data_IF_838518381553
#
_entry.id   IF_838518381553
#
_cell.length_a   1.000
_cell.length_b   1.000
_cell.length_c   1.000
_cell.angle_alpha   90.00
_cell.angle_beta   90.00
_cell.angle_gamma   90.00
#
_symmetry.space_group_name_H-M   'P 1'
#
loop_
_entity.id
_entity.type
_entity.pdbx_description
1 polymer ?
#
# COMPACT_ATOMS: atom_id res chain seq x y z
N UNK A 1 -7.05 -19.57 -6.42
CA UNK A 1 -6.64 -19.68 -5.55
C UNK A 1 -7.08 -18.87 -4.44
N UNK A 2 -8.28 -18.92 -4.21
CA UNK A 2 -8.11 -18.29 -3.15
C UNK A 2 -7.36 -17.86 -2.77
N UNK A 3 -6.37 -18.05 -2.54
CA UNK A 3 -5.56 -17.45 -2.26
C UNK A 3 -6.01 -16.17 -2.04
N UNK A 4 -6.69 -15.05 -2.79
CA UNK A 4 -6.39 -13.82 -2.94
C UNK A 4 -7.27 -13.67 -1.84
N UNK A 5 -7.96 -14.29 -1.20
CA UNK A 5 -8.52 -13.41 -0.01
C UNK A 5 -8.03 -13.27 0.98
N UNK A 6 -7.31 -14.45 1.10
CA UNK A 6 -5.91 -14.82 2.21
C UNK A 6 -4.99 -13.73 2.28
N UNK A 7 -4.57 -13.31 1.15
CA UNK A 7 -3.43 -12.49 0.97
C UNK A 7 -3.93 -11.07 1.58
N UNK A 8 -4.22 -10.86 2.38
CA UNK A 8 -4.35 -9.30 2.96
C UNK A 8 -3.45 -8.73 3.27
N UNK A 9 -2.53 -9.78 3.80
CA UNK A 9 -1.27 -9.04 4.15
C UNK A 9 -0.02 -8.63 3.00
N UNK A 10 0.30 -7.78 3.13
CA UNK A 10 1.77 -7.44 2.04
C UNK A 10 2.69 -8.01 2.88
N UNK A 11 3.55 -8.92 2.11
CA UNK A 11 4.89 -8.99 2.38
C UNK A 11 5.95 -7.80 2.45
N UNK A 12 6.59 -7.68 3.00
CA UNK A 12 8.04 -7.01 3.05
C UNK A 12 8.37 -6.67 1.35
N UNK A 13 8.68 -8.27 0.91
CA UNK A 13 9.52 -7.78 -0.64
C UNK A 13 8.10 -6.89 -1.23
N UNK A 14 6.98 -7.57 -0.79
CA UNK A 14 5.65 -6.46 -1.62
C UNK A 14 5.57 -5.51 -1.02
N UNK A 15 5.99 -5.15 0.12
CA UNK A 15 5.73 -3.51 0.25
C UNK A 15 7.41 -2.90 -0.44
N UNK A 16 8.49 -3.55 -0.51
CA UNK A 16 8.90 -2.50 -1.21
C UNK A 16 9.16 -2.58 -2.35
N UNK A 17 8.57 -3.38 -2.93
CA UNK A 17 7.89 -3.10 -4.61
C UNK A 17 7.13 -2.26 -4.85
N UNK A 18 6.36 -2.20 -3.59
CA UNK A 18 4.79 -1.35 -4.02
C UNK A 18 5.74 0.34 -3.72
N UNK A 19 6.08 0.37 -2.64
CA UNK A 19 7.05 1.29 -2.34
C UNK A 19 7.50 2.48 -3.48
N UNK A 20 8.56 1.26 -3.99
CA UNK A 20 9.36 1.61 -5.83
C UNK A 20 8.52 1.82 -6.37
N UNK A 21 7.73 1.71 -6.56
CA UNK A 21 6.74 2.16 -7.41
C UNK A 21 5.69 3.04 -7.62
N UNK A 22 5.37 3.32 -6.01
CA UNK A 22 4.69 4.28 -5.65
C UNK A 22 5.87 6.18 -5.79
N UNK A 23 6.78 5.20 -5.40
CA UNK A 23 8.05 6.61 -5.10
C UNK A 23 8.55 6.92 -6.86
N UNK A 24 8.31 6.05 -8.28
CA UNK A 24 8.50 6.73 -8.82
C UNK A 24 7.12 7.25 -9.91
N UNK A 25 6.11 6.70 -9.48
CA UNK A 25 5.05 7.63 -10.00
C UNK A 25 4.59 8.70 -9.07
N UNK A 26 5.02 8.97 -7.90
CA UNK A 26 4.73 10.01 -7.40
C UNK A 26 6.11 11.34 -7.43
N UNK A 27 7.31 10.92 -7.75
CA UNK A 27 8.41 11.44 -8.31
C UNK A 27 8.25 13.17 -8.06
N UNK A 28 7.58 13.11 -8.93
CA UNK A 28 7.62 15.28 -8.51
C UNK A 28 6.96 15.26 -7.71
N UNK A 29 6.11 14.66 -7.44
CA UNK A 29 5.13 15.34 -6.06
C UNK A 29 5.99 15.10 -4.62
N UNK A 30 7.10 14.50 -4.63
CA UNK A 30 7.45 13.65 -3.25
C UNK A 30 9.10 14.71 -3.79
N UNK A 31 9.75 15.27 -4.49
CA UNK A 31 11.35 15.61 -5.15
C UNK A 31 11.73 16.66 -3.72
N UNK A 32 10.79 17.29 -3.52
CA UNK A 32 10.86 18.11 -2.67
C UNK A 32 11.60 17.99 -1.35
N UNK A 33 11.10 16.74 -0.42
CA UNK A 33 11.11 16.20 0.79
C UNK A 33 12.56 15.31 0.42
N UNK A 34 13.30 15.41 2.07
CA UNK A 34 14.47 14.96 1.66
C UNK A 34 14.20 13.37 1.74
N UNK A 35 15.15 12.40 0.89
CA UNK A 35 15.31 10.73 1.13
C UNK A 35 14.28 10.16 2.09
N UNK A 36 14.99 10.73 3.43
CA UNK A 36 14.31 10.21 4.17
C UNK A 36 12.77 10.44 5.00
N UNK A 37 12.57 11.80 4.73
CA UNK A 37 10.98 11.76 4.28
C UNK A 37 10.21 11.34 3.65
N UNK A 38 10.65 10.91 2.09
CA UNK A 38 9.95 10.26 1.25
C UNK A 38 9.83 8.88 1.41
N UNK A 39 10.83 8.29 2.01
CA UNK A 39 10.75 7.17 3.11
C UNK A 39 9.55 7.02 3.45
N UNK A 40 9.49 8.13 4.94
CA UNK A 40 8.09 7.75 5.69
C UNK A 40 7.11 7.87 4.89
N UNK A 41 7.32 8.71 3.80
CA UNK A 41 5.75 9.45 3.29
C UNK A 41 4.74 7.98 2.63
N UNK A 42 5.86 7.41 1.77
CA UNK A 42 6.32 5.95 1.27
C UNK A 42 5.36 4.76 2.07
N UNK A 43 6.02 4.43 3.07
CA UNK A 43 5.71 3.61 4.31
C UNK A 43 3.78 3.48 4.65
N UNK A 44 3.85 4.71 5.04
CA UNK A 44 2.78 5.23 5.23
C UNK A 44 1.46 5.30 4.51
N UNK A 45 1.80 5.55 3.21
CA UNK A 45 1.46 5.33 2.36
C UNK A 45 0.33 3.78 2.17
N UNK A 46 1.72 3.12 2.12
CA UNK A 46 1.66 1.63 1.55
C UNK A 46 0.67 1.18 2.97
N UNK A 47 0.69 1.49 4.16
CA UNK A 47 0.74 0.95 5.20
C UNK A 47 -1.39 1.62 5.63
N UNK A 48 -1.42 2.95 4.89
CA UNK A 48 -2.61 2.97 5.08
C UNK A 48 -3.61 2.39 3.73
N UNK A 49 -2.35 2.38 2.62
CA UNK A 49 -3.62 1.30 1.73
C UNK A 49 -3.91 -0.37 1.72
N UNK A 50 -3.11 -0.52 2.67
CA UNK A 50 -3.28 -2.10 3.19
C UNK A 50 -4.12 -2.13 4.31
N UNK A 51 -4.62 -1.00 5.16
CA UNK A 51 -5.56 -1.21 5.97
C UNK A 51 -6.31 -0.29 5.64
N UNK A 52 -6.82 -0.03 4.15
CA UNK A 52 -7.86 -0.32 3.68
C UNK A 52 -8.64 -0.61 2.79
N UNK A 53 -7.80 -1.50 2.28
CA UNK A 53 -8.08 -2.38 1.38
C UNK A 53 -8.60 -3.55 2.26
N UNK A 54 -7.90 -3.85 3.78
CA UNK A 54 -8.49 -4.99 4.47
C UNK A 54 -10.20 -4.68 4.97
N UNK A 55 -10.02 -3.34 5.31
CA UNK A 55 -11.65 -3.06 5.77
C UNK A 55 -12.59 -3.44 4.14
N UNK A 56 -12.21 -2.65 2.87
CA UNK A 56 -12.74 -2.76 2.20
C UNK A 56 -13.30 -4.64 1.47
N UNK A 57 -12.00 -5.54 1.88
CA UNK A 57 -12.47 -6.74 1.52
C UNK A 57 -13.39 -7.50 2.68
N UNK A 58 -13.38 -7.22 3.72
CA UNK A 58 -14.34 -7.51 4.81
C UNK A 58 -15.34 -6.87 3.89
N UNK A 59 -15.98 -5.24 3.93
CA UNK A 59 -17.33 -5.10 3.69
C UNK A 59 -17.68 -5.49 2.55
N UNK A 60 -16.95 -6.05 1.35
CA UNK A 60 -17.24 -7.04 0.19
C UNK A 60 -17.62 -8.13 0.44
N UNK A 61 -16.91 -8.98 1.70
CA UNK A 61 -16.77 -10.48 1.96
C UNK A 61 -19.00 -10.57 2.41
N UNK A 62 -19.06 -9.05 3.09
CA UNK A 62 -20.36 -9.10 3.45
C UNK A 62 -21.55 -9.08 2.72
N UNK A 63 -21.21 -8.60 1.40
CA UNK A 63 -22.00 -7.81 0.83
C UNK A 63 -22.35 -6.41 0.94
N UNK A 64 -21.66 -5.51 1.07
CA UNK A 64 -21.88 -4.09 1.26
C UNK A 64 -21.67 -3.86 -0.43
N UNK A 65 -21.99 -3.25 -1.35
CA UNK A 65 -21.50 -2.87 -2.42
C UNK A 65 -21.18 -3.24 -3.04
#
# INVERSE_FOLDING_TARGET
MEEKYLKQHITNKDRKELEAKMANIFKENIEALSTELQEILLDDMVTAFENRLNVLNVAHAKGYC
#
